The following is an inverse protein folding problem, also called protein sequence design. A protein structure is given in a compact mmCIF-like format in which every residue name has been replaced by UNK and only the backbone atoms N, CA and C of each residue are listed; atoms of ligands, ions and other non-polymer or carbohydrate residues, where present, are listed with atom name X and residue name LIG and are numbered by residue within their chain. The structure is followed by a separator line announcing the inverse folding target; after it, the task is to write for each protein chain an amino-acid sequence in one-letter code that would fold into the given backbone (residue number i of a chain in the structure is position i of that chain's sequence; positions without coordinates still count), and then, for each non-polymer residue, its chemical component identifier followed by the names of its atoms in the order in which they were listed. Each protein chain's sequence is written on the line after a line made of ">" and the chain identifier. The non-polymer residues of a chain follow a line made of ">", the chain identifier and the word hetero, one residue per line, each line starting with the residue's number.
data_IF_882843793705
#
_entry.id   IF_882843793705
#
_cell.length_a   1.000
_cell.length_b   1.000
_cell.length_c   1.000
_cell.angle_alpha   90.00
_cell.angle_beta   90.00
_cell.angle_gamma   90.00
#
_symmetry.space_group_name_H-M   'P 1'
#
loop_
_entity.id
_entity.type
_entity.pdbx_description
1 polymer ?
#
# COMPACT_ATOMS: atom_id res chain seq x y z
N UNK A 1 -2.70 9.03 -7.20
CA UNK A 1 -2.24 8.08 -5.80
C UNK A 1 -2.52 7.10 -6.56
N UNK A 2 -1.29 5.23 -6.10
CA UNK A 2 -1.19 4.30 -5.88
C UNK A 2 -1.19 3.68 -4.92
N UNK A 3 -1.44 2.92 -4.61
CA UNK A 3 -1.93 2.12 -2.87
C UNK A 3 -1.04 0.57 -3.24
N UNK A 4 -0.38 0.16 -2.73
CA UNK A 4 -0.33 -1.75 -2.99
C UNK A 4 -0.97 -2.26 -1.69
N UNK A 5 -1.51 -3.02 -1.58
CA UNK A 5 -2.41 -3.79 -0.43
C UNK A 5 -2.11 -4.97 -0.06
N UNK A 6 -1.68 -5.71 0.95
CA UNK A 6 -2.13 -7.46 1.57
C UNK A 6 -2.81 -7.67 0.81
N UNK A 7 -2.97 -9.31 0.28
CA UNK A 7 -3.86 -9.69 -0.73
C UNK A 7 -4.55 -10.43 0.32
N UNK A 8 -4.09 -10.65 1.80
CA UNK A 8 -4.86 -11.74 2.82
C UNK A 8 -5.63 -10.44 3.68
N UNK A 9 -5.75 -9.58 3.58
CA UNK A 9 -6.05 -8.49 4.33
C UNK A 9 -6.92 -7.47 4.02
N UNK A 10 -5.92 -6.93 2.87
CA UNK A 10 -6.53 -5.76 2.01
C UNK A 10 -5.66 -4.60 3.09
N UNK A 11 -5.06 -4.74 3.46
CA UNK A 11 -4.67 -3.40 4.12
C UNK A 11 -3.60 -2.87 3.32
N UNK A 12 -4.15 -1.60 2.95
CA UNK A 12 -2.90 -0.71 2.47
C UNK A 12 -1.46 -0.11 3.34
N UNK A 13 -0.29 -0.53 2.42
CA UNK A 13 0.65 -0.69 3.20
C UNK A 13 1.73 0.66 2.83
N UNK A 14 1.30 0.89 1.94
CA UNK A 14 2.29 1.76 0.80
C UNK A 14 1.55 2.41 -0.19
N UNK A 15 1.63 4.48 0.00
CA UNK A 15 1.05 5.42 -0.72
C UNK A 15 1.90 5.99 -1.45
N UNK A 16 1.36 5.68 -3.28
CA UNK A 16 2.92 6.54 -3.79
C UNK A 16 1.78 7.65 -5.09
N UNK A 17 2.92 8.51 -5.35
CA UNK A 17 2.29 9.71 -6.54
C UNK A 17 2.01 8.56 -7.36
N UNK A 18 1.31 9.34 -8.69
CA UNK A 18 0.62 8.55 -9.98
C UNK A 18 2.04 8.20 -10.67
N UNK A 19 2.77 9.41 -10.55
CA UNK A 19 3.74 9.27 -11.81
C UNK A 19 5.44 8.20 -11.35
N UNK A 20 5.14 7.53 -9.99
CA UNK A 20 6.22 6.70 -9.36
C UNK A 20 5.96 5.27 -10.67
N UNK A 21 7.32 4.83 -10.86
CA UNK A 21 7.11 3.28 -11.74
C UNK A 21 6.92 2.02 -9.92
N UNK A 22 5.62 1.62 -10.25
CA UNK A 22 5.82 0.53 -9.63
C UNK A 22 6.48 -1.15 -10.02
N UNK A 23 6.76 -1.56 -9.95
CA UNK A 23 7.17 -3.36 -10.53
C UNK A 23 7.18 -4.34 -9.33
N UNK A 24 6.11 -5.02 -9.60
CA UNK A 24 5.93 -6.19 -8.58
C UNK A 24 6.52 -6.96 -9.12
N UNK A 25 7.77 -8.13 -8.70
CA UNK A 25 7.84 -9.15 -9.21
C UNK A 25 7.76 -11.04 -8.22
N UNK A 26 7.58 -11.54 -8.77
CA UNK A 26 7.52 -13.02 -7.74
C UNK A 26 8.58 -13.03 -6.47
N UNK A 27 9.79 -12.22 -6.32
CA UNK A 27 10.41 -11.91 -5.14
C UNK A 27 10.14 -10.77 -4.60
N UNK A 28 9.75 -9.37 -5.07
CA UNK A 28 9.61 -8.58 -4.18
C UNK A 28 9.16 -7.07 -5.22
N UNK A 29 8.42 -5.64 -4.32
CA UNK A 29 8.13 -5.40 -5.16
C UNK A 29 9.32 -3.93 -4.96
N UNK A 30 9.12 -3.30 -6.26
CA UNK A 30 9.80 -1.71 -6.64
C UNK A 30 9.64 -0.54 -7.28
N UNK A 31 10.21 0.35 -6.21
CA UNK A 31 9.73 1.57 -6.83
C UNK A 31 10.76 2.36 -7.33
N UNK A 32 10.84 1.99 -8.67
CA UNK A 32 12.25 2.82 -9.29
C UNK A 32 12.69 4.20 -9.35
N UNK A 33 11.55 4.95 -9.39
CA UNK A 33 12.35 6.26 -9.24
C UNK A 33 12.59 7.08 -8.01
N UNK A 34 12.35 6.06 -6.80
CA UNK A 34 12.66 6.50 -5.85
C UNK A 34 13.56 5.66 -4.87
N UNK A 35 13.81 4.76 -5.91
CA UNK A 35 15.29 3.67 -5.79
C UNK A 35 14.51 3.18 -4.14
N UNK A 36 13.88 2.66 -4.10
CA UNK A 36 12.87 2.13 -2.93
C UNK A 36 12.47 0.67 -3.43
N UNK A 37 12.70 -0.16 -2.18
CA UNK A 37 12.39 -1.73 -2.49
C UNK A 37 11.71 -2.10 -1.36
N UNK A 38 10.66 -2.72 -1.44
CA UNK A 38 9.84 -4.00 -0.99
C UNK A 38 10.06 -5.03 -0.55
N UNK A 39 10.88 -5.19 0.28
CA UNK A 39 11.20 -7.00 0.31
C UNK A 39 10.53 -8.01 0.23
N UNK A 40 9.27 -7.84 1.10
CA UNK A 40 8.06 -8.57 1.66
C UNK A 40 6.90 -8.65 1.41
N UNK A 41 6.95 -7.64 -0.18
CA UNK A 41 5.76 -7.68 -1.19
C UNK A 41 6.29 -8.45 -2.51
N UNK A 42 4.97 -8.79 -3.17
CA UNK A 42 5.24 -9.65 -4.28
C UNK A 42 4.01 -10.07 -5.12
N UNK A 43 4.12 -10.17 -6.14
CA UNK A 43 2.46 -10.68 -7.01
C UNK A 43 2.13 -12.04 -6.50
N UNK A 44 2.67 -12.44 -5.97
CA UNK A 44 1.83 -13.30 -4.89
C UNK A 44 0.59 -13.00 -3.72
N UNK A 45 1.46 -12.02 -2.75
CA UNK A 45 1.26 -11.69 -1.70
C UNK A 45 0.06 -10.30 -1.82
N UNK A 46 0.72 -9.55 -2.77
CA UNK A 46 0.59 -7.97 -2.68
C UNK A 46 -0.22 -7.18 -4.24
N UNK A 47 -1.55 -6.50 -4.04
CA UNK A 47 -1.98 -6.05 -5.18
C UNK A 47 -1.53 -4.26 -5.45
N UNK A 48 -0.82 -4.09 -6.65
CA UNK A 48 -0.96 -2.57 -7.22
C UNK A 48 -2.45 -1.83 -7.55
N UNK A 49 -3.00 -1.27 -6.64
CA UNK A 49 -3.86 -0.35 -7.24
C UNK A 49 -3.85 1.27 -7.93
N UNK A 50 -3.92 1.78 -8.73
CA UNK A 50 -3.45 2.94 -9.17
C UNK A 50 -4.62 4.05 -9.42
N UNK A 51 -4.85 4.99 -9.48
CA UNK A 51 -6.00 6.07 -9.77
C UNK A 51 -6.02 6.42 -8.22
N UNK A 52 -6.20 6.03 -7.10
CA UNK A 52 -6.47 5.95 -5.96
C UNK A 52 -6.81 7.35 -5.24
N UNK A 53 -8.11 7.33 -4.28
CA UNK A 53 -7.64 8.37 -3.43
C UNK A 53 -7.91 8.22 -2.26
N UNK A 54 -6.56 8.42 -1.25
CA UNK A 54 -6.80 8.15 -0.02
C UNK A 54 -7.42 8.84 0.71
N UNK A 55 -8.04 8.57 2.45
CA UNK A 55 -8.58 9.56 3.10
C UNK A 55 -6.90 10.65 3.48
N UNK A 56 -7.39 11.48 4.01
CA UNK A 56 -6.60 12.56 4.25
C UNK A 56 -5.62 11.99 5.35
N UNK A 57 -6.11 11.29 6.59
CA UNK A 57 -5.23 10.84 7.42
C UNK A 57 -4.79 9.51 7.61
N UNK A 58 -4.67 9.18 6.04
CA UNK A 58 -3.93 7.63 5.52
C UNK A 58 -2.84 7.56 6.32
N UNK A 59 -2.43 6.43 6.90
CA UNK A 59 -1.12 5.82 7.65
C UNK A 59 -0.92 4.50 7.24
N UNK A 60 0.39 4.22 6.93
CA UNK A 60 0.47 2.57 6.55
C UNK A 60 -0.35 1.71 7.41
N UNK A 61 -1.21 0.84 6.85
CA UNK A 61 -2.17 -0.17 7.15
C UNK A 61 -3.09 0.70 8.46
N UNK A 62 -3.64 1.53 8.44
CA UNK A 62 -4.34 2.25 8.92
C UNK A 62 -6.00 1.86 8.43
N UNK A 63 -5.89 1.93 7.12
CA UNK A 63 -7.01 1.40 6.31
C UNK A 63 -7.04 0.15 5.38
N UNK A 64 -7.75 -0.19 5.29
CA UNK A 64 -8.32 -1.48 4.23
C UNK A 64 -8.58 -1.02 3.19
N UNK A 65 -8.38 -1.22 1.72
CA UNK A 65 -8.45 -0.97 0.58
C UNK A 65 -9.31 -2.06 -0.63
N UNK A 66 -10.47 -1.92 -0.83
CA UNK A 66 -10.64 -3.19 -1.55
C UNK A 66 -10.77 -3.28 -2.81
N UNK A 67 -9.97 -2.28 -3.58
CA UNK A 67 -10.30 -1.50 -5.30
C UNK A 67 -11.22 -0.71 -5.04
N UNK A 68 -11.94 -0.13 -3.91
CA UNK A 68 -13.27 0.55 -4.40
C UNK A 68 -13.25 1.78 -3.20
N UNK A 69 -12.89 0.63 -2.05
CA UNK A 69 -13.73 1.39 -0.63
C UNK A 69 -12.64 1.31 0.43
N UNK A 70 -12.63 2.79 0.84
CA UNK A 70 -11.62 2.54 2.06
C UNK A 70 -12.74 2.38 3.06
N UNK A 71 -11.64 1.72 3.97
CA UNK A 71 -12.46 1.32 5.50
C UNK A 71 -11.36 0.98 6.32
N UNK A 72 -11.49 1.73 7.91
CA UNK A 72 -11.10 2.33 9.02
C UNK A 72 -10.30 0.84 9.60
N UNK A 73 -9.69 0.51 10.23
CA UNK A 73 -8.71 -0.54 10.60
C UNK A 73 -8.70 -0.07 11.84
N UNK A 74 -10.04 -0.78 12.92
CA UNK A 74 -10.53 -0.08 14.16
C UNK A 74 -9.19 -0.68 14.98
N UNK A 75 -8.27 -1.71 14.39
CA UNK A 75 -7.16 -2.10 15.50
C UNK A 75 -5.88 -1.54 15.51
N UNK A 76 -5.61 -0.83 14.55
CA UNK A 76 -4.64 0.05 13.69
C UNK A 76 -3.89 0.68 15.20
N UNK A 77 -2.59 1.12 15.67
CA UNK A 77 -2.19 1.92 16.83
C UNK A 77 -1.01 2.50 15.98
N UNK A 78 -1.47 4.13 16.24
CA UNK A 78 -0.27 5.01 15.67
C UNK A 78 0.96 4.65 16.70
N UNK A 79 2.23 4.18 15.71
CA UNK A 79 3.31 3.86 15.78
C UNK A 79 3.92 4.97 16.93
N UNK A 80 3.54 6.21 15.98
CA UNK A 80 4.64 7.31 17.14
C UNK A 80 3.61 7.85 18.54
N UNK A 81 3.19 7.29 19.04
CA UNK A 81 2.09 7.56 20.01
C UNK A 81 2.63 6.58 21.18
N UNK A 82 3.04 5.66 20.95
CA UNK A 82 3.95 4.26 21.94
C UNK A 82 5.44 4.87 23.33
#
# INVERSE_FOLDING_TARGET
>A
MQTITHNDTNLSAYIFEDDVVITATASQTTASSLSFIIGDMNTSNSTIHTSVTPPEDWRGCRYFFDGTTWTVNENWTDPLLD
#
